data_IF_946857370782
#
_entry.id   IF_946857370782
#
_cell.length_a   1.000
_cell.length_b   1.000
_cell.length_c   1.000
_cell.angle_alpha   90.00
_cell.angle_beta   90.00
_cell.angle_gamma   90.00
#
_symmetry.space_group_name_H-M   'P 1'
#
loop_
_entity.id
_entity.type
_entity.pdbx_description
1 polymer ?
#
# COMPACT_ATOMS: atom_id res chain seq x y z
N UNK A 1 28.45 -13.16 6.64
CA UNK A 1 28.82 -13.59 4.86
C UNK A 1 29.89 -12.89 4.41
N UNK A 2 30.47 -13.52 3.79
CA UNK A 2 32.36 -13.26 2.94
C UNK A 2 31.72 -11.56 2.48
N UNK A 3 33.10 -11.23 2.09
CA UNK A 3 33.23 -9.83 1.25
C UNK A 3 33.32 -9.89 -0.01
N UNK A 4 33.43 -10.94 -1.05
CA UNK A 4 33.04 -11.25 -2.28
C UNK A 4 31.27 -11.39 -2.74
N UNK A 5 30.80 -12.05 -1.70
CA UNK A 5 28.81 -12.43 -1.45
C UNK A 5 28.70 -10.63 -1.09
N UNK A 6 29.24 -10.06 -0.27
CA UNK A 6 28.55 -8.68 0.30
C UNK A 6 28.84 -7.91 -1.02
N UNK A 7 29.54 -7.41 -1.89
CA UNK A 7 29.91 -6.75 -3.02
C UNK A 7 28.92 -7.47 -4.26
N UNK A 8 28.75 -9.02 -4.30
CA UNK A 8 27.98 -9.03 -5.32
C UNK A 8 26.67 -8.35 -4.85
N UNK A 9 25.88 -8.75 -3.38
CA UNK A 9 24.49 -8.17 -3.11
C UNK A 9 24.75 -6.16 -3.21
N UNK A 10 25.45 -5.59 -3.03
CA UNK A 10 25.86 -4.29 -3.49
C UNK A 10 25.54 -4.02 -4.58
N UNK A 11 25.87 -4.53 -5.87
CA UNK A 11 25.87 -4.46 -6.55
C UNK A 11 24.63 -4.95 -7.26
N UNK A 12 23.89 -6.09 -7.10
CA UNK A 12 22.51 -5.98 -7.38
C UNK A 12 21.29 -5.02 -6.97
N UNK A 13 21.76 -4.69 -5.22
CA UNK A 13 20.91 -3.26 -4.95
C UNK A 13 21.09 -2.21 -5.59
N UNK A 14 21.97 -1.63 -6.14
CA UNK A 14 22.45 -0.76 -7.13
C UNK A 14 21.80 -0.91 -8.84
N UNK A 15 21.97 -1.87 -8.96
CA UNK A 15 21.30 -1.99 -10.32
C UNK A 15 19.66 -2.18 -10.01
N UNK A 16 19.17 -2.66 -8.47
CA UNK A 16 17.66 -2.72 -8.32
C UNK A 16 17.38 -1.31 -7.93
N UNK A 17 17.79 -0.69 -7.39
CA UNK A 17 17.53 0.94 -6.95
C UNK A 17 17.83 1.79 -8.39
N UNK A 18 18.40 1.49 -9.30
CA UNK A 18 18.60 2.61 -10.49
C UNK A 18 17.54 1.90 -11.00
N UNK A 19 17.32 1.17 -11.65
CA UNK A 19 15.93 0.18 -12.02
C UNK A 19 14.29 0.84 -12.20
N UNK A 20 14.25 1.32 -10.85
CA UNK A 20 12.72 2.35 -11.24
C UNK A 20 13.42 3.42 -12.09
N UNK A 21 14.15 4.12 -11.30
CA UNK A 21 14.71 5.52 -12.47
C UNK A 21 14.58 5.36 -13.55
N UNK A 22 15.20 4.45 -14.44
CA UNK A 22 15.06 4.35 -15.52
C UNK A 22 13.68 3.75 -16.09
N UNK A 23 13.25 3.11 -15.09
CA UNK A 23 11.86 2.57 -16.26
C UNK A 23 10.64 4.31 -16.19
N UNK A 24 11.16 5.02 -15.30
CA UNK A 24 10.42 6.04 -15.48
C UNK A 24 11.20 6.88 -16.69
N UNK A 25 11.93 7.21 -16.79
CA UNK A 25 12.69 7.69 -17.80
C UNK A 25 12.59 7.28 -19.19
N UNK A 26 12.96 5.87 -19.55
CA UNK A 26 12.33 5.14 -20.56
C UNK A 26 10.77 5.09 -20.79
N UNK A 27 9.37 4.98 -19.93
CA UNK A 27 8.12 5.32 -19.85
C UNK A 27 7.99 6.61 -20.46
N UNK A 28 8.81 7.93 -20.16
CA UNK A 28 9.11 9.43 -20.91
C UNK A 28 9.37 8.50 -22.27
N UNK A 29 10.52 8.35 -22.17
CA UNK A 29 11.44 8.08 -24.22
C UNK A 29 10.72 7.67 -24.81
N UNK A 30 9.46 6.87 -24.24
CA UNK A 30 9.13 5.90 -25.36
C UNK A 30 7.59 6.60 -25.41
N UNK A 31 7.08 7.72 -25.09
CA UNK A 31 5.82 8.18 -25.01
C UNK A 31 5.07 7.20 -24.42
N UNK A 32 5.23 6.59 -23.71
CA UNK A 32 4.07 5.94 -22.87
C UNK A 32 3.88 6.64 -21.23
N UNK A 33 4.49 7.96 -21.07
CA UNK A 33 4.01 8.84 -20.42
C UNK A 33 4.20 9.75 -21.20
N UNK A 34 3.59 11.32 -20.38
CA UNK A 34 3.93 12.42 -20.51
C UNK A 34 4.72 13.38 -19.47
N UNK A 35 4.53 12.56 -18.21
CA UNK A 35 5.36 12.88 -17.14
C UNK A 35 6.32 11.84 -16.60
N UNK A 36 6.44 12.26 -15.16
CA UNK A 36 7.79 11.05 -14.74
C UNK A 36 7.16 10.25 -13.83
N UNK A 37 5.95 8.89 -14.56
CA UNK A 37 5.41 8.30 -13.70
C UNK A 37 6.06 6.83 -13.74
N UNK A 38 5.85 6.10 -12.58
CA UNK A 38 6.28 4.76 -12.77
C UNK A 38 5.56 3.70 -13.57
N UNK A 39 6.32 2.97 -14.37
CA UNK A 39 5.44 2.24 -14.75
C UNK A 39 4.33 1.29 -14.27
N UNK A 40 4.44 1.05 -12.92
CA UNK A 40 2.94 0.44 -12.02
C UNK A 40 1.72 0.90 -12.23
N UNK A 41 1.99 2.62 -12.98
CA UNK A 41 0.70 3.27 -12.41
C UNK A 41 0.26 3.38 -13.90
N UNK A 42 0.47 2.95 -14.75
CA UNK A 42 0.66 3.07 -16.77
C UNK A 42 -0.22 1.84 -16.38
N UNK A 43 -0.24 0.56 -16.05
CA UNK A 43 -0.94 -0.66 -16.21
C UNK A 43 -1.56 -0.99 -15.03
N UNK A 44 -3.21 -1.19 -15.32
CA UNK A 44 -4.13 -1.76 -14.40
C UNK A 44 -4.00 -3.16 -13.74
N UNK A 45 -3.61 -3.22 -12.47
CA UNK A 45 -3.07 -4.23 -11.90
C UNK A 45 -4.41 -4.69 -11.22
N UNK A 46 -5.15 -5.46 -11.20
CA UNK A 46 -7.15 -6.11 -10.74
C UNK A 46 -6.14 -6.56 -8.68
N UNK A 47 -4.89 -7.15 -8.56
CA UNK A 47 -4.27 -7.45 -7.50
C UNK A 47 -3.98 -6.17 -6.44
N UNK A 48 -4.06 -5.01 -7.03
CA UNK A 48 -4.09 -3.84 -6.44
C UNK A 48 -5.41 -3.25 -5.83
N UNK A 49 -6.65 -3.63 -6.29
CA UNK A 49 -7.99 -3.19 -5.65
C UNK A 49 -8.19 -4.29 -5.02
N UNK A 50 -7.55 -4.90 -4.07
CA UNK A 50 -7.39 -6.40 -3.08
C UNK A 50 -8.89 -5.99 -2.53
N UNK A 51 -8.60 -4.75 -1.65
CA UNK A 51 -10.29 -4.18 -1.11
C UNK A 51 -11.37 -4.03 -2.12
N UNK A 52 -11.35 -3.75 -2.62
CA UNK A 52 -13.40 -3.60 -3.00
C UNK A 52 -14.31 -4.85 -3.35
N UNK A 53 -13.77 -5.99 -3.37
CA UNK A 53 -14.75 -7.10 -3.22
C UNK A 53 -15.06 -6.70 -1.55
N UNK A 54 -13.98 -6.51 -1.14
CA UNK A 54 -14.68 -6.00 0.79
C UNK A 54 -15.68 -5.02 1.41
N UNK A 55 -16.12 -4.31 0.25
CA UNK A 55 -17.11 -3.06 0.09
C UNK A 55 -18.26 -3.46 -0.17
N UNK A 56 -19.42 -2.76 0.76
CA UNK A 56 -21.13 -2.86 0.15
C UNK A 56 -21.34 -1.85 -0.64
N UNK A 57 -22.65 -2.02 -1.59
CA UNK A 57 -22.91 -0.46 -2.09
C UNK A 57 -23.58 0.54 -0.85
N UNK A 58 -24.00 -0.61 0.35
CA UNK A 58 -24.50 0.75 1.46
C UNK A 58 -23.30 0.87 2.45
N UNK A 59 -22.36 0.64 2.02
CA UNK A 59 -20.91 0.89 2.84
C UNK A 59 -20.78 2.51 3.49
N UNK A 60 -20.76 2.61 4.71
CA UNK A 60 -20.30 4.36 4.30
C UNK A 60 -18.15 4.02 5.02
N UNK A 61 -17.49 4.53 4.25
CA UNK A 61 -16.29 4.38 4.20
C UNK A 61 -15.44 5.58 4.49
N UNK A 62 -14.62 5.06 5.38
CA UNK A 62 -13.27 6.07 6.27
C UNK A 62 -11.94 5.54 5.35
N UNK A 63 -11.37 6.54 4.63
CA UNK A 63 -10.18 6.31 3.66
C UNK A 63 -8.73 7.47 4.95
N UNK A 64 -8.35 6.03 5.41
CA UNK A 64 -6.98 7.13 6.34
C UNK A 64 -5.88 7.21 5.63
N UNK A 65 -5.40 8.40 5.76
CA UNK A 65 -4.13 8.34 4.61
C UNK A 65 -4.44 8.29 3.12
N UNK A 66 -5.56 9.20 2.94
CA UNK A 66 -6.54 9.04 1.09
C UNK A 66 -5.05 9.33 0.28
N UNK A 67 -3.68 10.31 0.72
CA UNK A 67 -2.90 11.07 -0.26
C UNK A 67 -3.83 11.41 -1.27
N UNK A 68 -3.44 11.15 -2.98
CA UNK A 68 -3.61 11.41 -4.16
C UNK A 68 -5.31 11.02 -4.48
N UNK A 69 -5.95 10.23 -3.22
CA UNK A 69 -7.45 9.76 -3.45
C UNK A 69 -7.47 8.57 -4.69
N UNK A 70 -6.52 7.36 -5.07
CA UNK A 70 -6.17 6.44 -5.92
C UNK A 70 -7.08 5.34 -5.30
N UNK A 71 -7.36 5.26 -4.21
CA UNK A 71 -8.05 4.18 -3.62
C UNK A 71 -9.64 4.63 -3.01
N UNK A 72 -9.35 5.97 -2.66
CA UNK A 72 -10.83 6.74 -2.10
C UNK A 72 -12.06 6.48 -3.82
N UNK A 73 -11.19 7.30 -4.90
CA UNK A 73 -11.71 7.68 -6.32
C UNK A 73 -12.40 6.06 -6.39
N UNK A 74 -11.82 4.76 -6.20
CA UNK A 74 -12.09 3.14 -6.99
C UNK A 74 -13.00 3.11 -5.80
N UNK A 75 -13.08 3.01 -4.54
CA UNK A 75 -13.82 2.86 -3.44
C UNK A 75 -15.16 3.21 -3.83
N UNK A 76 -15.36 4.82 -3.93
CA UNK A 76 -16.10 5.22 -4.28
C UNK A 76 -17.57 4.79 -4.87
N UNK A 77 -16.59 3.94 -6.08
CA UNK A 77 -17.53 3.30 -6.99
C UNK A 77 -18.45 1.98 -6.46
N UNK A 78 -18.33 1.96 -5.85
CA UNK A 78 -18.35 0.18 -4.58
C UNK A 78 -18.82 0.50 -3.42
N UNK A 79 -19.54 1.73 -2.65
CA UNK A 79 -19.58 2.61 -1.47
C UNK A 79 -21.03 3.69 -1.72
N UNK A 80 -21.68 3.62 -0.45
CA UNK A 80 -22.76 4.89 -0.14
C UNK A 80 -21.85 5.87 -0.29
N UNK A 81 -21.19 6.40 1.16
CA UNK A 81 -20.00 7.68 0.75
C UNK A 81 -18.70 7.02 1.39
N UNK A 82 -17.68 8.11 0.91
CA UNK A 82 -16.79 7.67 1.32
C UNK A 82 -16.10 9.23 1.67
N UNK A 83 -15.19 8.97 2.65
CA UNK A 83 -14.66 10.52 3.16
C UNK A 83 -13.27 10.07 3.29
N UNK A 84 -12.27 10.78 2.79
CA UNK A 84 -11.04 10.55 3.32
C UNK A 84 -10.13 11.77 3.76
N UNK A 85 -9.03 11.49 4.18
CA UNK A 85 -8.02 13.08 4.92
C UNK A 85 -6.79 12.73 4.70
N UNK A 86 -5.65 13.43 4.42
CA UNK A 86 -4.10 13.14 4.79
C UNK A 86 -3.88 14.77 4.89
N UNK A 87 -2.77 14.83 5.43
CA UNK A 87 -1.99 15.82 5.64
C UNK A 87 -0.99 16.84 4.38
N UNK A 88 -1.01 15.52 3.81
CA UNK A 88 -0.13 16.72 2.46
C UNK A 88 -1.50 17.31 1.50
N UNK A 89 -1.67 18.51 1.75
CA UNK A 89 -2.87 19.32 0.62
C UNK A 89 -2.25 19.19 -0.55
N UNK A 90 -1.49 19.02 -1.42
CA UNK A 90 -0.93 19.31 -2.87
C UNK A 90 -1.57 17.68 -3.04
N UNK A 91 -1.46 16.60 -2.57
CA UNK A 91 -2.14 15.63 -3.19
C UNK A 91 -3.42 15.47 -2.94
N UNK A 92 -4.55 15.89 -1.81
CA UNK A 92 -5.79 16.05 -1.55
C UNK A 92 -6.15 17.35 -2.96
N UNK A 93 -5.73 18.33 -3.30
CA UNK A 93 -6.02 18.63 -4.20
C UNK A 93 -5.98 18.33 -5.83
N UNK A 94 -5.35 16.87 -5.92
CA UNK A 94 -5.25 15.69 -6.90
C UNK A 94 -6.20 14.87 -6.79
N UNK A 95 -6.81 14.28 -5.34
CA UNK A 95 -7.76 13.64 -5.48
C UNK A 95 -9.26 14.48 -5.64
N UNK A 96 -9.00 15.19 -5.12
CA UNK A 96 -10.94 16.49 -5.13
C UNK A 96 -10.77 16.97 -6.79
N UNK A 97 -10.03 16.88 -7.52
CA UNK A 97 -9.97 16.79 -8.96
C UNK A 97 -10.18 15.91 -9.81
N UNK A 98 -9.49 14.20 -9.15
CA UNK A 98 -10.47 13.57 -9.52
C UNK A 98 -12.02 12.90 -8.99
N UNK A 99 -12.60 13.37 -7.65
CA UNK A 99 -13.90 13.43 -7.42
C UNK A 99 -14.24 13.90 -8.29
N UNK A 100 -14.43 15.58 -8.58
CA UNK A 100 -14.94 16.57 -9.27
C UNK A 100 -15.03 15.96 -11.43
N UNK A 101 -13.91 15.56 -11.30
CA UNK A 101 -13.84 14.93 -12.97
C UNK A 101 -14.25 13.68 -13.19
N UNK A 102 -14.82 12.87 -12.36
CA UNK A 102 -15.96 11.56 -12.46
C UNK A 102 -17.22 11.97 -11.64
N UNK A 103 -17.83 13.23 -11.39
CA UNK A 103 -18.92 13.11 -11.19
C UNK A 103 -19.05 12.52 -9.34
N UNK A 104 -18.17 12.14 -8.73
CA UNK A 104 -18.63 11.53 -7.44
C UNK A 104 -18.72 12.16 -6.44
N UNK A 105 -20.21 12.82 -6.18
CA UNK A 105 -20.62 13.73 -5.30
C UNK A 105 -20.94 13.03 -3.55
N UNK A 106 -20.59 11.72 -4.37
CA UNK A 106 -21.18 11.20 -2.31
C UNK A 106 -19.10 10.87 -1.87
N UNK A 107 -18.21 11.37 -2.84
CA UNK A 107 -16.85 10.95 -2.17
C UNK A 107 -16.58 12.40 -1.60
N UNK A 108 -15.29 12.88 -0.47
CA UNK A 108 -15.08 13.95 0.23
C UNK A 108 -13.89 13.40 0.37
N UNK A 109 -13.45 14.77 0.35
CA UNK A 109 -11.74 14.91 1.08
C UNK A 109 -11.53 16.16 1.84
N UNK A 110 -10.50 15.60 3.00
CA UNK A 110 -9.99 17.35 3.53
C UNK A 110 -8.46 17.12 4.23
N UNK A 111 -7.92 18.20 4.79
CA UNK A 111 -6.46 18.24 5.29
C UNK A 111 -6.63 17.23 6.51
N UNK A 112 -6.03 17.05 7.00
CA UNK A 112 -5.93 16.34 8.67
C UNK A 112 -5.02 15.23 9.00
N UNK A 113 -4.58 15.49 10.15
CA UNK A 113 -3.37 14.66 10.50
C UNK A 113 -3.61 12.87 11.30
N UNK A 114 -3.45 12.23 10.53
CA UNK A 114 -3.67 10.57 10.96
C UNK A 114 -3.51 10.79 12.56
N UNK A 115 -2.44 10.71 13.33
CA UNK A 115 -2.23 10.84 14.54
C UNK A 115 -2.53 11.98 15.25
N UNK A 116 -3.86 12.83 14.91
CA UNK A 116 -4.57 13.53 15.90
C UNK A 116 -5.87 12.60 16.06
N UNK A 117 -7.14 13.19 16.64
CA UNK A 117 -8.45 12.62 17.26
C UNK A 117 -9.02 13.03 15.97
N UNK A 118 -9.45 11.88 15.29
CA UNK A 118 -10.91 11.87 13.98
C UNK A 118 -11.57 12.82 14.59
N UNK A 119 -12.22 13.80 13.35
CA UNK A 119 -13.05 15.06 13.54
C UNK A 119 -14.47 14.09 13.43
N UNK A 120 -15.09 12.80 13.94
CA UNK A 120 -15.64 12.05 13.23
C UNK A 120 -16.33 11.11 14.60
N UNK A 121 -17.65 11.37 14.80
CA UNK A 121 -18.34 10.50 15.85
C UNK A 121 -18.25 9.35 15.96
N UNK A 122 -18.12 8.67 17.09
CA UNK A 122 -18.06 7.32 17.62
C UNK A 122 -19.00 6.77 16.13
N UNK A 123 -18.60 5.35 16.06
CA UNK A 123 -19.44 4.57 15.24
C UNK A 123 -20.22 4.92 14.32
N UNK A 124 -19.17 5.48 13.35
CA UNK A 124 -20.13 6.43 12.24
C UNK A 124 -19.68 5.94 11.08
N UNK A 125 -18.53 4.89 10.39
CA UNK A 125 -18.40 4.26 9.33
C UNK A 125 -18.76 2.33 9.83
N UNK A 126 -18.37 1.80 8.40
CA UNK A 126 -18.81 0.69 8.24
C UNK A 126 -17.54 -0.23 8.01
N UNK A 127 -16.81 0.61 7.13
CA UNK A 127 -15.14 0.05 6.70
C UNK A 127 -14.46 1.25 6.93
N UNK A 128 -13.09 0.87 7.55
CA UNK A 128 -11.79 1.65 7.19
C UNK A 128 -11.06 0.88 6.19
N UNK A 129 -10.57 2.12 5.52
CA UNK A 129 -8.85 1.65 4.55
C UNK A 129 -7.81 2.42 5.25
N UNK A 130 -7.04 1.98 5.63
CA UNK A 130 -5.86 1.95 6.12
C UNK A 130 -4.43 1.13 5.36
N UNK A 131 -4.37 1.58 3.90
CA UNK A 131 -3.72 1.10 3.01
C UNK A 131 -2.22 1.72 2.95
N UNK A 132 -1.29 1.37 3.13
CA UNK A 132 0.27 1.74 2.96
C UNK A 132 0.64 3.27 3.59
N UNK A 133 -0.15 3.42 4.90
CA UNK A 133 -0.08 4.43 6.06
C UNK A 133 0.60 3.59 7.29
N UNK A 134 0.19 2.47 7.91
CA UNK A 134 0.44 2.23 9.22
C UNK A 134 2.10 2.16 9.39
N UNK A 135 2.78 2.40 8.76
CA UNK A 135 4.00 2.17 8.35
C UNK A 135 5.28 3.40 8.50
N UNK A 136 4.39 4.69 8.39
CA UNK A 136 4.68 5.59 8.41
C UNK A 136 4.70 6.45 9.54
N UNK A 137 3.13 5.67 10.64
CA UNK A 137 3.20 6.92 11.59
C UNK A 137 3.71 6.09 13.07
N UNK A 138 3.70 6.83 13.82
CA UNK A 138 4.95 6.64 14.91
C UNK A 138 3.80 6.18 16.19
N UNK A 139 2.17 6.64 16.85
CA UNK A 139 1.95 6.61 17.97
C UNK A 139 0.30 5.57 16.59
N UNK A 140 1.17 4.85 16.27
CA UNK A 140 0.08 3.34 15.76
C UNK A 140 -1.09 2.92 16.13
N UNK A 141 -0.80 2.72 17.65
CA UNK A 141 -1.87 2.08 19.07
C UNK A 141 -2.76 3.40 18.86
N UNK A 142 -2.42 4.58 18.91
CA UNK A 142 -3.29 5.36 19.20
C UNK A 142 -4.21 5.72 17.86
N UNK A 143 -4.10 5.65 16.18
CA UNK A 143 -4.31 5.34 15.24
C UNK A 143 -4.98 4.47 15.35
N UNK A 144 -4.98 3.39 15.32
CA UNK A 144 -5.82 1.82 15.26
C UNK A 144 -6.74 2.18 16.00
N UNK A 145 -6.40 2.70 17.61
CA UNK A 145 -7.83 2.92 18.74
C UNK A 145 -8.71 4.02 18.12
N UNK A 146 -8.21 5.12 17.25
CA UNK A 146 -9.21 6.04 16.96
C UNK A 146 -9.95 5.02 15.36
N UNK A 147 -9.36 4.47 14.54
CA UNK A 147 -10.20 4.24 13.83
C UNK A 147 -10.98 3.05 14.49
N UNK A 148 -10.87 1.95 15.72
CA UNK A 148 -11.81 1.10 15.54
C UNK A 148 -12.61 2.37 17.10
N UNK A 149 -12.96 3.36 17.01
CA UNK A 149 -13.58 4.57 17.62
C UNK A 149 -14.63 4.42 16.42
N UNK A 150 -14.20 5.03 15.90
CA UNK A 150 -15.17 5.68 14.16
C UNK A 150 -15.80 4.27 13.32
N UNK A 151 -14.97 3.34 13.81
CA UNK A 151 -15.87 1.95 13.07
C UNK A 151 -16.95 1.26 13.79
N UNK A 152 -18.08 1.40 13.44
CA UNK A 152 -19.36 1.06 14.31
C UNK A 152 -19.28 -0.71 14.58
N UNK A 153 -20.19 -1.31 15.20
CA UNK A 153 -19.78 -2.45 15.74
C UNK A 153 -20.05 -3.29 14.42
N UNK A 154 -19.28 -4.47 14.53
CA UNK A 154 -19.21 -5.54 13.38
C UNK A 154 -18.42 -4.83 12.21
N UNK A 155 -17.98 -3.09 12.65
CA UNK A 155 -17.38 -2.57 11.04
C UNK A 155 -15.63 -3.31 11.02
N UNK A 156 -15.83 -3.21 9.63
CA UNK A 156 -14.01 -3.70 9.59
C UNK A 156 -13.21 -2.84 8.80
N UNK A 157 -11.49 -3.05 9.15
CA UNK A 157 -10.50 -2.40 8.85
C UNK A 157 -9.95 -3.35 7.61
N UNK A 158 -10.11 -2.89 6.66
CA UNK A 158 -9.11 -3.06 5.22
C UNK A 158 -7.52 -2.50 6.16
N UNK A 159 -6.59 -3.04 5.52
CA UNK A 159 -5.06 -2.54 6.03
C UNK A 159 -4.48 -3.33 5.33
N UNK A 160 -3.17 -2.38 4.72
CA UNK A 160 -2.21 -3.07 4.44
C UNK A 160 -0.73 -2.44 4.63
N UNK A 161 0.78 -3.20 5.02
CA UNK A 161 1.64 -2.87 6.02
C UNK A 161 2.85 -3.49 4.71
N UNK A 162 4.28 -3.41 4.80
CA UNK A 162 5.34 -3.64 4.44
C UNK A 162 5.79 -4.89 4.90
N UNK A 163 6.20 -5.94 4.38
CA UNK A 163 6.73 -7.21 4.83
C UNK A 163 8.39 -6.91 5.17
N UNK A 164 9.19 -6.56 6.40
CA UNK A 164 10.45 -6.90 6.19
C UNK A 164 11.37 -8.24 6.36
N UNK A 165 10.87 -9.43 6.28
CA UNK A 165 11.74 -10.41 6.55
C UNK A 165 11.76 -11.45 5.15
N UNK A 166 11.44 -11.10 4.02
CA UNK A 166 11.49 -11.19 3.02
C UNK A 166 12.83 -12.29 2.98
N UNK A 167 13.13 -12.97 1.47
CA UNK A 167 14.51 -13.28 1.78
C UNK A 167 15.20 -12.66 1.42
N UNK A 168 15.12 -11.76 -0.18
CA UNK A 168 16.03 -10.47 -0.22
C UNK A 168 16.05 -9.47 1.13
N UNK A 169 15.43 -9.22 1.30
CA UNK A 169 15.60 -7.69 2.51
C UNK A 169 16.30 -8.96 3.82
N UNK A 170 16.29 -9.94 4.14
CA UNK A 170 17.45 -10.41 5.10
C UNK A 170 18.75 -10.81 4.40
N UNK A 171 19.09 -10.94 3.19
CA UNK A 171 19.96 -10.69 2.49
C UNK A 171 20.46 -9.35 2.39
N UNK A 172 19.66 -8.02 2.30
CA UNK A 172 20.63 -6.94 2.28
C UNK A 172 20.68 -6.62 3.84
N UNK A 173 19.79 -7.34 4.89
CA UNK A 173 20.70 -6.64 6.50
C UNK A 173 21.74 -7.27 6.63
N UNK A 174 22.30 -9.10 6.34
CA UNK A 174 23.15 -9.78 6.07
C UNK A 174 24.41 -9.16 5.65
N UNK A 175 24.05 -8.12 4.38
CA UNK A 175 25.36 -7.00 3.90
C UNK A 175 25.15 -6.21 4.96
N UNK A 176 24.75 -5.63 5.56
CA UNK A 176 24.56 -4.36 6.13
C UNK A 176 24.03 -3.24 5.54
N UNK A 177 23.57 -3.95 4.71
CA UNK A 177 22.60 -2.76 3.71
C UNK A 177 21.53 -2.35 4.50
N UNK A 178 20.86 -0.99 4.12
CA UNK A 178 19.66 -0.54 4.30
C UNK A 178 18.08 -1.58 3.27
N UNK A 179 17.60 -2.11 4.66
CA UNK A 179 16.53 -2.83 3.78
C UNK A 179 14.97 -2.45 3.89
N UNK A 180 14.75 -1.55 4.42
CA UNK A 180 13.19 -1.34 4.43
C UNK A 180 12.76 -0.71 2.87
N UNK A 181 12.13 -0.79 2.77
CA UNK A 181 11.34 -0.46 0.73
C UNK A 181 11.42 0.90 0.78
N UNK A 182 11.11 2.02 1.57
CA UNK A 182 10.73 3.01 1.78
C UNK A 182 11.80 3.81 2.90
N UNK A 183 13.13 4.55 3.08
CA UNK A 183 13.71 5.21 3.54
C UNK A 183 12.93 6.06 5.03
N UNK A 184 11.20 6.84 4.58
CA UNK A 184 10.38 7.33 5.08
C UNK A 184 9.83 6.26 6.21
N UNK A 185 9.65 4.80 5.99
CA UNK A 185 8.96 3.68 6.73
C UNK A 185 9.41 4.28 8.17
N UNK A 186 8.83 4.03 9.15
CA UNK A 186 9.13 4.05 10.07
C UNK A 186 9.22 2.71 11.40
N UNK A 187 8.70 1.76 10.44
CA UNK A 187 8.57 0.58 11.00
C UNK A 187 8.39 0.03 9.46
N UNK A 188 9.01 -1.78 9.12
CA UNK A 188 8.20 -2.64 8.66
C UNK A 188 8.03 -3.92 9.48
N UNK A 189 7.08 -4.87 9.05
CA UNK A 189 6.86 -6.25 9.43
C UNK A 189 7.04 -7.31 9.96
N UNK A 190 7.28 -8.25 10.82
CA UNK A 190 7.17 -9.35 10.59
C UNK A 190 5.76 -9.75 10.55
N UNK A 191 5.31 -10.94 10.04
CA UNK A 191 4.07 -11.47 10.18
C UNK A 191 3.37 -11.38 11.32
N UNK A 192 3.95 -11.89 12.25
CA UNK A 192 3.69 -11.87 13.91
C UNK A 192 3.40 -10.76 14.74
N UNK A 193 4.50 -9.51 14.26
CA UNK A 193 4.69 -8.35 15.10
C UNK A 193 3.08 -7.21 14.09
N UNK A 194 2.87 -7.55 12.87
CA UNK A 194 1.55 -6.83 11.87
C UNK A 194 -0.07 -7.28 12.71
N UNK A 195 0.12 -8.79 13.12
CA UNK A 195 -0.88 -9.31 13.60
C UNK A 195 -1.40 -8.67 15.25
N UNK A 196 -0.14 -8.83 15.63
CA UNK A 196 -0.02 -8.71 17.30
C UNK A 196 -0.46 -6.75 17.80
N UNK A 197 0.17 -5.92 16.12
CA UNK A 197 -0.28 -4.74 16.57
C UNK A 197 -2.12 -4.38 16.23
N UNK A 198 -2.50 -5.38 15.05
CA UNK A 198 -4.07 -5.33 14.84
C UNK A 198 -4.56 -5.91 15.99
N UNK A 199 -3.98 -6.64 16.62
CA UNK A 199 -5.15 -7.41 18.06
C UNK A 199 -4.85 -6.36 18.89
N UNK A 200 -3.82 -5.28 19.29
CA UNK A 200 -3.29 -4.36 20.26
C UNK A 200 -4.30 -3.19 19.96
N UNK A 201 -4.48 -3.39 18.66
CA UNK A 201 -5.47 -2.26 18.20
C UNK A 201 -7.22 -2.39 18.68
N UNK A 202 -7.55 -3.73 18.55
CA UNK A 202 -9.02 -4.16 19.06
C UNK A 202 -9.39 -4.60 17.31
N UNK A 203 -8.84 -4.76 17.09
CA UNK A 203 -8.99 -5.63 15.25
C UNK A 203 -8.57 -7.33 15.06
N UNK A 204 -9.60 -7.69 14.76
CA UNK A 204 -9.36 -9.35 14.63
C UNK A 204 -9.17 -9.79 13.45
N UNK A 205 -8.22 -10.14 12.96
CA UNK A 205 -8.24 -10.63 11.31
C UNK A 205 -8.96 -11.37 10.66
N UNK A 206 -9.74 -11.69 9.69
CA UNK A 206 -10.60 -12.61 9.18
C UNK A 206 -9.66 -12.96 8.34
N UNK A 207 -9.62 -14.42 8.14
CA UNK A 207 -8.76 -15.13 7.51
C UNK A 207 -7.66 -14.79 7.53
N UNK A 208 -6.61 -15.67 6.72
CA UNK A 208 -5.11 -15.13 6.29
C UNK A 208 -4.64 -13.87 5.83
N UNK A 209 -3.64 -13.53 6.15
CA UNK A 209 -3.30 -12.51 5.47
C UNK A 209 -2.76 -12.57 4.11
N UNK A 210 -3.15 -11.77 3.14
CA UNK A 210 -3.45 -11.88 2.16
C UNK A 210 -1.69 -11.27 1.13
N UNK A 211 -0.60 -11.97 0.51
CA UNK A 211 0.45 -11.73 0.06
C UNK A 211 0.14 -10.37 -1.20
N UNK A 212 1.11 -9.72 -1.18
CA UNK A 212 1.20 -8.43 -2.32
C UNK A 212 1.81 -9.35 -4.05
N UNK A 213 2.69 -8.77 -4.19
CA UNK A 213 4.18 -9.44 -5.09
C UNK A 213 5.08 -9.72 -4.45
N UNK A 214 5.88 -10.53 -5.14
CA UNK A 214 7.05 -11.52 -4.65
C UNK A 214 8.33 -10.30 -4.63
N UNK A 215 8.84 -10.28 -3.33
CA UNK A 215 10.08 -9.65 -3.33
C UNK A 215 11.18 -10.38 -4.01
N UNK A 216 11.43 -9.47 -4.51
CA UNK A 216 13.04 -9.66 -5.75
C UNK A 216 13.86 -8.98 -6.04
N UNK A 217 15.11 -9.35 -6.03
CA UNK A 217 16.77 -8.33 -6.29
C UNK A 217 16.21 -8.23 -8.05
N UNK A 218 15.27 -8.69 -8.62
CA UNK A 218 15.33 -7.66 -9.86
C UNK A 218 14.05 -6.86 -10.20
N UNK A 219 13.70 -6.37 -9.29
CA UNK A 219 12.48 -5.74 -9.21
C UNK A 219 12.72 -4.08 -10.00
N UNK A 220 13.77 -3.65 -9.55
CA UNK A 220 14.44 -2.68 -10.53
C UNK A 220 14.61 -2.81 -12.20
N UNK A 221 14.64 -3.96 -12.41
CA UNK A 221 15.30 -4.79 -13.67
C UNK A 221 13.72 -4.43 -14.64
N UNK A 222 12.21 -5.45 -13.89
CA UNK A 222 11.51 -5.22 -14.27
C UNK A 222 10.80 -4.11 -14.42
N UNK A 223 11.00 -3.07 -13.52
CA UNK A 223 10.56 -1.60 -13.86
C UNK A 223 11.42 -1.05 -15.00
N UNK A 224 12.65 -1.19 -15.25
CA UNK A 224 13.41 -0.65 -16.65
C UNK A 224 12.34 -1.41 -17.77
N UNK A 225 12.22 -2.69 -17.65
CA UNK A 225 11.63 -3.35 -18.90
C UNK A 225 10.18 -2.93 -19.25
N UNK A 226 9.16 -2.39 -17.82
CA UNK A 226 8.30 -1.74 -18.03
C UNK A 226 8.59 -0.21 -18.83
N UNK A 227 9.48 0.56 -18.62
CA UNK A 227 10.01 1.66 -19.60
C UNK A 227 9.37 1.82 -21.35
N UNK A 228 10.01 0.25 -21.51
CA UNK A 228 9.93 -0.16 -22.68
C UNK A 228 8.75 -0.96 -23.28
N UNK A 229 7.92 -1.85 -22.56
CA UNK A 229 6.89 -2.67 -22.91
C UNK A 229 5.94 -2.53 -21.66
N UNK A 230 4.86 -1.77 -21.63
CA UNK A 230 3.82 -2.04 -20.54
C UNK A 230 3.20 -3.24 -20.76
N UNK A 231 2.84 -4.20 -21.71
CA UNK A 231 2.37 -5.29 -21.95
C UNK A 231 3.13 -6.42 -20.92
N UNK A 232 4.75 -6.45 -21.55
CA UNK A 232 5.81 -7.91 -20.98
C UNK A 232 6.22 -7.07 -19.58
N UNK A 233 5.84 -6.02 -18.78
CA UNK A 233 5.85 -5.74 -17.48
C UNK A 233 4.46 -6.11 -17.05
N UNK A 234 3.38 -5.96 -17.56
CA UNK A 234 2.03 -6.32 -16.84
C UNK A 234 2.10 -8.29 -16.59
N UNK A 235 2.95 -8.92 -17.71
CA UNK A 235 3.14 -10.33 -17.64
C UNK A 235 4.22 -10.59 -16.45
N UNK A 236 5.44 -10.02 -16.02
CA UNK A 236 6.30 -10.03 -15.09
C UNK A 236 5.68 -9.43 -14.18
N UNK A 237 4.83 -9.10 -13.55
CA UNK A 237 4.12 -8.07 -12.81
C UNK A 237 3.28 -9.61 -11.91
N UNK A 238 2.33 -9.94 -13.08
CA UNK A 238 1.53 -11.24 -13.15
C UNK A 238 2.03 -12.18 -12.18
N UNK A 239 3.25 -12.49 -12.96
CA UNK A 239 4.55 -13.79 -12.33
C UNK A 239 4.71 -13.61 -11.12
N UNK A 240 5.40 -12.01 -10.70
CA UNK A 240 5.35 -11.65 -9.47
C UNK A 240 4.19 -12.04 -8.36
N UNK A 241 2.95 -11.23 -9.05
CA UNK A 241 1.81 -11.86 -7.83
C UNK A 241 1.81 -13.18 -7.52
N UNK A 242 1.61 -14.39 -8.94
CA UNK A 242 1.61 -15.45 -8.78
C UNK A 242 2.64 -16.22 -7.78
N UNK A 243 4.47 -15.85 -8.02
CA UNK A 243 5.10 -16.37 -7.22
C UNK A 243 5.05 -15.22 -5.43
N UNK A 244 4.53 -14.73 -5.22
CA UNK A 244 3.38 -14.57 -3.76
C UNK A 244 3.00 -15.06 -3.28
N UNK A 245 1.78 -15.49 -3.99
CA UNK A 245 0.50 -16.73 -3.81
C UNK A 245 1.73 -18.05 -3.15
N UNK A 246 2.06 -18.25 -4.47
CA UNK A 246 3.17 -19.77 -3.79
C UNK A 246 3.79 -19.52 -2.30
N UNK A 247 4.51 -18.54 -2.39
CA UNK A 247 5.43 -18.04 -1.34
C UNK A 247 5.06 -16.89 -0.43
N UNK A 248 4.18 -16.57 0.27
CA UNK A 248 3.88 -15.44 0.90
C UNK A 248 4.58 -15.06 2.13
N UNK A 249 5.38 -16.00 2.50
CA UNK A 249 6.38 -14.99 3.39
C UNK A 249 7.88 -14.13 2.21
N UNK A 250 7.97 -14.57 1.45
CA UNK A 250 8.79 -13.36 0.50
C UNK A 250 7.60 -12.50 -0.40
N UNK A 251 6.64 -12.43 -0.13
CA UNK A 251 5.31 -10.95 -0.14
C UNK A 251 6.32 -9.60 0.04
N UNK A 252 6.05 -8.79 -0.88
CA UNK A 252 6.74 -7.14 -0.49
C UNK A 252 5.71 -6.84 0.65
N UNK A 253 4.59 -7.12 1.13
CA UNK A 253 3.65 -6.85 1.97
C UNK A 253 2.38 -7.75 2.93
N UNK A 254 1.87 -7.09 3.22
CA UNK A 254 0.45 -8.12 4.11
C UNK A 254 -0.33 -7.45 3.45
N UNK A 255 -1.40 -8.04 3.56
CA UNK A 255 -2.65 -7.11 3.42
C UNK A 255 -4.09 -8.22 4.31
N UNK A 256 -4.51 -7.33 5.00
CA UNK A 256 -5.51 -7.76 5.94
C UNK A 256 -6.89 -7.33 6.15
N UNK A 257 -7.94 -8.07 6.32
CA UNK A 257 -9.48 -8.09 6.30
C UNK A 257 -9.65 -7.74 7.94
N UNK A 258 -9.64 -6.56 9.12
CA UNK A 258 -10.15 -7.37 9.88
C UNK A 258 -11.32 -6.47 10.99
N UNK A 259 -12.15 -7.71 11.30
CA UNK A 259 -13.10 -7.04 12.08
C UNK A 259 -12.77 -6.21 13.32
N UNK A 260 -13.63 -4.96 13.81
CA UNK A 260 -13.51 -4.45 15.46
C UNK A 260 -14.10 -5.71 16.40
N UNK A 261 -13.33 -5.83 17.23
CA UNK A 261 -13.56 -6.58 18.43
C UNK A 261 -14.57 -5.31 19.33
N UNK A 262 -15.71 -6.66 20.36
CA UNK A 262 -16.53 -5.72 20.64
C UNK A 262 -15.67 -5.16 22.14
#
# INVERSE_FOLDING_TARGET
MNPLRRLTVRGVDLINRRGKSVGVRLARLTGKSRYAIHPKHLVEQPWHDWYLPYLRVDDHVLDVGTSNGAHLVRAAMRCRTIVGFDQDTTQLAHAEREIRTRGLGHAKVFAGDVTARFPFADKTFDVALFLDVIEHVVPRAAVLREIHRVLRDGGRLLVSAPNRDTRWRSTLRAAGMFAYSDPDHKIEYSREEFLAELHAGGFEPIGPLMPVVLDTPWAGAIDAVGGLSLSLYYRLSRWKREAALRRPGDSTGFRAVAAKQS
#
